data_IF_941151696945
#
_entry.id   IF_941151696945
#
_cell.length_a   1.000
_cell.length_b   1.000
_cell.length_c   1.000
_cell.angle_alpha   90.00
_cell.angle_beta   90.00
_cell.angle_gamma   90.00
#
_symmetry.space_group_name_H-M   'P 1'
#
loop_
_entity.id
_entity.type
_entity.pdbx_description
1 polymer ?
#
# COMPACT_ATOMS: atom_id res chain seq x y z
N UNK A 1 11.87 -19.77 -12.15
CA UNK A 1 11.05 -18.37 -12.51
C UNK A 1 10.28 -18.03 -11.29
N UNK A 2 10.21 -17.22 -10.33
CA UNK A 2 8.79 -16.57 -9.82
C UNK A 2 7.86 -16.90 -10.10
N UNK A 3 6.70 -17.35 -9.36
CA UNK A 3 4.93 -17.45 -10.53
C UNK A 3 4.93 -16.02 -10.32
N UNK A 4 4.57 -15.22 -11.32
CA UNK A 4 3.31 -13.78 -11.30
C UNK A 4 2.41 -13.76 -10.20
N UNK A 5 1.85 -15.10 -9.88
CA UNK A 5 0.69 -14.87 -9.17
C UNK A 5 1.83 -14.92 -7.88
N UNK A 6 2.68 -15.23 -7.54
CA UNK A 6 2.58 -14.39 -6.14
C UNK A 6 2.45 -13.01 -5.52
N UNK A 7 2.56 -12.59 -6.30
CA UNK A 7 1.96 -10.69 -6.24
C UNK A 7 0.71 -10.27 -6.06
N UNK A 8 -0.32 -11.67 -5.92
CA UNK A 8 -1.76 -11.66 -5.82
C UNK A 8 -1.66 -11.61 -4.39
N UNK A 9 -0.53 -12.41 -3.36
CA UNK A 9 -0.67 -12.99 -2.26
C UNK A 9 0.04 -11.93 -1.33
N UNK A 10 0.65 -10.94 -2.41
CA UNK A 10 1.35 -9.70 -1.73
C UNK A 10 0.53 -8.49 -2.04
N UNK A 11 -0.76 -8.25 -2.46
CA UNK A 11 -1.62 -7.61 -2.84
C UNK A 11 -2.86 -8.04 -1.59
N UNK A 12 -2.64 -9.21 -1.29
CA UNK A 12 -3.76 -9.45 -0.32
C UNK A 12 -3.39 -9.22 0.65
N UNK A 13 -2.18 -9.09 1.27
CA UNK A 13 -1.50 -9.16 2.61
C UNK A 13 -1.43 -7.23 2.86
N UNK A 14 -0.91 -6.37 2.03
CA UNK A 14 -0.72 -4.79 1.73
C UNK A 14 -2.56 -4.52 1.76
N UNK A 15 -3.61 -5.04 1.36
CA UNK A 15 -4.49 -4.69 0.79
C UNK A 15 -5.76 -4.58 2.51
N UNK A 16 -4.93 -5.70 3.24
CA UNK A 16 -5.95 -5.96 4.46
C UNK A 16 -4.38 -4.85 5.16
N UNK A 17 -3.66 -4.86 5.19
CA UNK A 17 -3.06 -3.54 5.99
C UNK A 17 -3.28 -2.48 5.66
N UNK A 18 -3.34 -1.64 4.13
CA UNK A 18 -3.99 -0.89 3.68
C UNK A 18 -5.92 -0.18 4.76
N UNK A 19 -6.57 -1.61 3.92
CA UNK A 19 -7.68 -1.38 5.13
C UNK A 19 -7.90 -0.93 6.51
N UNK A 20 -6.64 -1.45 7.24
CA UNK A 20 -6.92 -1.46 8.60
C UNK A 20 -6.12 -0.01 8.99
N UNK A 21 -5.06 0.52 8.17
CA UNK A 21 -4.81 1.93 8.17
C UNK A 21 -5.61 2.62 8.06
N UNK A 22 -6.45 3.20 7.27
CA UNK A 22 -7.40 3.43 6.54
C UNK A 22 -8.75 3.84 7.84
N UNK A 23 -8.96 2.72 7.79
CA UNK A 23 -10.19 2.65 8.97
C UNK A 23 -9.71 3.22 10.28
N UNK A 24 -8.66 3.05 10.94
CA UNK A 24 -7.96 3.52 12.12
C UNK A 24 -7.77 5.01 11.81
N UNK A 25 -7.14 5.75 11.23
CA UNK A 25 -6.74 6.79 10.74
C UNK A 25 -8.52 7.41 10.65
N UNK A 26 -9.51 6.74 10.22
CA UNK A 26 -10.67 7.83 9.74
C UNK A 26 -11.40 7.67 11.47
N UNK A 27 -11.33 6.84 12.31
CA UNK A 27 -12.31 6.31 13.22
C UNK A 27 -11.59 6.33 14.70
N UNK A 28 -10.18 6.47 15.17
CA UNK A 28 -9.51 6.25 16.08
C UNK A 28 -8.47 7.07 16.36
N UNK A 29 -8.14 7.71 14.98
CA UNK A 29 -6.58 8.44 14.90
C UNK A 29 -7.15 10.11 15.43
N UNK A 30 -6.60 10.39 16.49
CA UNK A 30 -7.03 11.65 16.74
C UNK A 30 -5.81 12.22 17.32
N UNK A 31 -4.24 12.84 16.31
CA UNK A 31 -3.87 13.28 16.80
C UNK A 31 -3.98 15.05 17.25
N UNK A 32 -3.67 15.56 18.22
CA UNK A 32 -3.33 16.72 18.83
C UNK A 32 -2.89 17.85 17.94
N UNK A 33 -2.13 17.29 16.84
CA UNK A 33 -1.88 18.17 15.60
C UNK A 33 -2.59 17.90 14.38
N UNK A 34 -3.37 18.70 13.91
CA UNK A 34 -4.19 18.46 12.82
C UNK A 34 -3.77 17.83 11.35
N UNK A 35 -2.51 18.70 11.28
CA UNK A 35 -1.18 18.37 10.37
C UNK A 35 -0.66 16.20 10.26
N UNK A 36 -0.89 16.15 11.59
CA UNK A 36 -0.56 14.33 11.42
C UNK A 36 -1.93 13.94 10.31
N UNK A 37 -3.36 14.29 11.04
CA UNK A 37 -3.90 13.41 10.45
C UNK A 37 -4.26 13.83 8.70
N UNK A 38 -3.89 15.02 8.13
CA UNK A 38 -3.52 14.99 6.62
C UNK A 38 -2.54 14.39 6.07
N UNK A 39 -1.56 13.92 6.77
CA UNK A 39 -0.37 13.21 6.64
C UNK A 39 -0.71 11.88 6.60
N UNK A 40 -1.48 11.18 8.01
CA UNK A 40 -2.28 9.55 7.87
C UNK A 40 -3.20 9.84 6.64
N UNK A 41 -4.31 10.39 6.47
CA UNK A 41 -4.61 10.65 5.67
C UNK A 41 -4.26 10.35 3.79
N UNK A 42 -2.91 10.48 3.11
CA UNK A 42 -2.17 11.05 2.65
C UNK A 42 -1.31 9.59 2.75
N UNK A 43 -0.92 9.56 3.14
CA UNK A 43 -0.05 8.17 3.75
C UNK A 43 -0.88 6.47 3.57
N UNK A 44 -1.65 6.63 4.06
CA UNK A 44 -2.95 5.53 3.79
C UNK A 44 -3.68 5.15 2.27
N UNK A 45 -3.53 6.56 2.11
CA UNK A 45 -4.19 6.61 0.69
C UNK A 45 -2.99 6.17 -0.50
N UNK A 46 -1.63 7.05 -0.52
CA UNK A 46 -0.60 5.99 -1.11
C UNK A 46 -0.64 5.01 -1.18
N UNK A 47 -0.73 4.04 0.09
CA UNK A 47 -0.78 2.20 0.77
C UNK A 47 -1.43 1.88 -0.37
N UNK A 48 -2.91 2.32 -0.12
CA UNK A 48 -3.79 1.92 -1.08
C UNK A 48 -4.01 1.78 -2.36
N UNK A 49 -3.54 3.03 -3.07
CA UNK A 49 -3.37 2.90 -4.26
C UNK A 49 -2.06 2.09 -4.82
N UNK A 50 -1.15 1.85 -3.99
CA UNK A 50 0.11 1.01 -4.67
C UNK A 50 -0.20 -0.13 -4.51
N UNK A 51 -1.25 -0.26 -3.46
CA UNK A 51 -1.64 -1.88 -2.91
C UNK A 51 -2.75 -2.46 -4.54
N UNK A 52 -3.93 -1.37 -5.24
CA UNK A 52 -4.50 -1.67 -6.22
C UNK A 52 -3.60 -1.67 -7.43
N UNK A 53 -2.46 -1.04 -7.50
CA UNK A 53 -1.81 -1.18 -8.69
C UNK A 53 -1.22 -2.54 -8.53
N UNK A 54 -0.70 -3.25 -7.34
CA UNK A 54 0.27 -3.75 -7.25
C UNK A 54 -0.75 -5.73 -7.75
N UNK A 55 -2.24 -5.22 -8.25
CA UNK A 55 -3.14 -6.53 -8.45
C UNK A 55 -2.63 -6.84 -9.74
N UNK A 56 -2.27 -5.46 -10.69
CA UNK A 56 -1.57 -5.69 -12.02
C UNK A 56 -0.58 -6.26 -12.29
N UNK A 57 0.47 -6.62 -11.49
CA UNK A 57 1.91 -7.11 -11.42
C UNK A 57 1.81 -8.19 -12.20
N UNK A 58 1.03 -9.15 -12.11
CA UNK A 58 1.13 -10.43 -13.00
C UNK A 58 0.96 -10.29 -14.43
N UNK A 59 0.54 -9.55 -14.93
CA UNK A 59 -0.09 -9.39 -16.42
C UNK A 59 0.73 -8.50 -17.06
N UNK A 60 2.01 -7.29 -16.20
CA UNK A 60 3.19 -6.89 -16.30
C UNK A 60 4.29 -7.52 -17.47
N UNK A 61 5.44 -6.91 -17.93
CA UNK A 61 6.16 -7.57 -18.99
C UNK A 61 7.16 -8.08 -17.80
N UNK A 62 7.63 -7.65 -16.90
CA UNK A 62 8.37 -7.47 -15.99
C UNK A 62 7.88 -7.67 -14.42
N UNK A 63 7.09 -8.54 -14.11
CA UNK A 63 5.96 -8.66 -12.87
C UNK A 63 7.23 -8.76 -11.62
N UNK A 64 7.87 -8.68 -11.37
CA UNK A 64 9.02 -8.40 -9.84
C UNK A 64 9.74 -7.22 -10.05
N UNK A 65 9.79 -6.64 -11.41
CA UNK A 65 10.19 -5.11 -11.07
C UNK A 65 9.40 -4.59 -10.87
N UNK A 66 8.30 -4.39 -11.35
CA UNK A 66 6.76 -3.84 -11.10
C UNK A 66 6.16 -4.07 -9.96
N UNK A 67 6.30 -5.19 -9.38
CA UNK A 67 5.91 -5.59 -8.14
C UNK A 67 6.87 -5.41 -6.72
N UNK A 68 8.28 -5.31 -7.25
CA UNK A 68 9.10 -4.78 -6.30
C UNK A 68 9.42 -3.24 -5.97
N UNK A 69 9.39 -2.47 -6.84
CA UNK A 69 9.24 -1.27 -6.88
C UNK A 69 7.85 -0.73 -6.05
N UNK A 70 6.66 -1.20 -6.54
CA UNK A 70 5.27 -0.63 -5.61
C UNK A 70 5.48 -1.09 -4.05
N UNK A 71 5.74 -2.34 -3.68
CA UNK A 71 6.12 -2.53 -2.53
C UNK A 71 7.28 -2.01 -2.12
N UNK A 72 8.20 -1.79 -2.32
CA UNK A 72 9.65 -0.98 -1.92
C UNK A 72 8.70 0.64 -1.46
N UNK A 73 7.61 1.00 -2.95
CA UNK A 73 7.37 2.22 -2.96
C UNK A 73 6.44 2.62 -1.34
N UNK A 74 5.99 1.17 -0.61
CA UNK A 74 4.80 1.25 0.21
C UNK A 74 5.88 1.34 1.22
N UNK A 75 6.44 0.60 1.64
CA UNK A 75 7.48 0.95 2.57
C UNK A 75 8.31 2.15 2.91
N UNK A 76 9.22 2.65 1.82
CA UNK A 76 9.32 3.56 1.93
C UNK A 76 8.92 4.88 1.95
N UNK A 77 7.71 5.05 1.69
CA UNK A 77 6.85 6.24 1.43
C UNK A 77 5.44 6.13 1.74
N UNK A 78 5.04 5.60 2.17
CA UNK A 78 3.31 5.38 2.82
C UNK A 78 3.44 5.35 3.89
N UNK A 79 4.07 6.20 4.80
CA UNK A 79 4.19 6.39 5.86
C UNK A 79 5.15 7.35 6.57
N UNK A 80 5.04 8.19 5.76
CA UNK A 80 6.10 9.67 5.62
C UNK A 80 4.87 10.72 5.52
#
# INVERSE_FOLDING_TARGET
>A
MMDPLLWHRVAAVSGMAALALGTYGAHVFKPQNPAYKEVWHTASTYHLVHTAALLAAPITKHPNIFGGLLTTGILAFSGT
#
